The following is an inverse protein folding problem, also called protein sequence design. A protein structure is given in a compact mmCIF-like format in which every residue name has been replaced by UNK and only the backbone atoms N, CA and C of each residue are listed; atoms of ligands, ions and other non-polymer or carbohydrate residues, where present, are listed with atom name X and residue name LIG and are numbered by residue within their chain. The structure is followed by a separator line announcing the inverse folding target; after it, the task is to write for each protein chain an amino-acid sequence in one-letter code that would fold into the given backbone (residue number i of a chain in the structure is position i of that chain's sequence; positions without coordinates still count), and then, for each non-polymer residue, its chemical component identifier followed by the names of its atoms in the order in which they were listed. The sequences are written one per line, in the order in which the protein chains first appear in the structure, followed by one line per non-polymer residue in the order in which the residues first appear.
data_IF_488721643021
#
_entry.id   IF_488721643021
#
_cell.length_a   1.000
_cell.length_b   1.000
_cell.length_c   1.000
_cell.angle_alpha   90.00
_cell.angle_beta   90.00
_cell.angle_gamma   90.00
#
_symmetry.space_group_name_H-M   'P 1'
#
loop_
_entity.id
_entity.type
_entity.pdbx_description
1 polymer ?
#
# COMPACT_ATOMS: atom_id res chain seq x y z
N UNK A 1 31.79 -40.79 -13.11
CA UNK A 1 31.40 -39.70 -12.09
C UNK A 1 31.50 -38.44 -13.06
N UNK A 2 30.17 -38.11 -12.96
CA UNK A 2 29.92 -37.26 -14.16
C UNK A 2 29.77 -35.55 -12.79
N UNK A 3 30.25 -34.40 -13.25
CA UNK A 3 30.44 -33.05 -12.51
C UNK A 3 29.91 -32.24 -13.22
N UNK A 4 28.73 -32.01 -12.27
CA UNK A 4 27.42 -31.40 -12.76
C UNK A 4 28.15 -29.78 -13.02
N UNK A 5 28.14 -29.29 -13.84
CA UNK A 5 28.24 -27.67 -14.29
C UNK A 5 27.15 -26.63 -13.17
N UNK A 6 27.85 -26.00 -12.45
CA UNK A 6 27.28 -25.46 -11.87
C UNK A 6 27.19 -24.02 -12.67
N UNK A 7 25.86 -23.86 -13.10
CA UNK A 7 25.17 -22.20 -13.77
C UNK A 7 25.98 -21.34 -12.51
N UNK A 8 26.56 -20.19 -12.68
CA UNK A 8 27.03 -19.16 -12.34
C UNK A 8 25.65 -18.62 -11.64
N UNK A 9 25.03 -18.84 -10.46
CA UNK A 9 23.95 -17.91 -10.26
C UNK A 9 24.26 -16.46 -9.94
N UNK A 10 25.03 -15.70 -10.94
CA UNK A 10 25.12 -14.02 -10.49
C UNK A 10 23.77 -13.51 -9.77
N UNK A 11 23.90 -13.35 -8.42
CA UNK A 11 22.69 -12.62 -8.11
C UNK A 11 22.93 -11.01 -8.24
N UNK A 12 21.67 -10.67 -9.07
CA UNK A 12 21.80 -9.56 -9.28
C UNK A 12 21.38 -8.92 -8.08
N UNK A 13 22.61 -7.78 -7.96
CA UNK A 13 22.71 -6.71 -6.86
C UNK A 13 21.56 -5.85 -7.01
N UNK A 14 20.49 -5.14 -5.97
CA UNK A 14 19.54 -4.51 -6.31
C UNK A 14 20.11 -3.29 -6.49
N UNK A 15 19.66 -2.69 -7.42
CA UNK A 15 19.86 -0.92 -7.86
C UNK A 15 19.66 -0.18 -6.38
N UNK A 16 20.76 0.40 -5.58
CA UNK A 16 20.77 0.88 -4.32
C UNK A 16 19.76 2.02 -4.56
N UNK A 17 19.27 2.55 -5.67
CA UNK A 17 18.13 3.68 -5.73
C UNK A 17 16.82 3.66 -5.60
N UNK A 18 16.90 2.50 -4.80
CA UNK A 18 14.97 2.08 -4.48
C UNK A 18 14.43 3.42 -3.90
N UNK A 19 14.93 4.26 -3.28
CA UNK A 19 14.40 5.96 -2.81
C UNK A 19 13.57 6.36 -3.83
N UNK A 20 13.82 6.29 -4.86
CA UNK A 20 13.65 7.44 -6.30
C UNK A 20 11.83 6.95 -6.53
N UNK A 21 10.76 6.01 -5.53
CA UNK A 21 9.26 6.09 -5.79
C UNK A 21 9.08 6.72 -4.52
N UNK A 22 9.84 7.19 -3.60
CA UNK A 22 9.12 7.68 -2.58
C UNK A 22 8.46 8.76 -2.67
N UNK A 23 7.40 9.53 -1.78
CA UNK A 23 6.88 10.69 -2.20
C UNK A 23 7.28 11.08 -0.49
N UNK A 24 7.86 12.60 -0.16
CA UNK A 24 7.78 12.70 1.48
C UNK A 24 6.55 13.46 1.03
N UNK A 25 5.29 13.28 1.52
CA UNK A 25 3.81 13.84 2.25
C UNK A 25 4.41 14.41 3.64
N UNK A 26 3.83 15.77 3.30
CA UNK A 26 3.92 16.95 4.19
C UNK A 26 2.28 16.69 4.95
N UNK A 27 2.19 15.66 5.36
CA UNK A 27 0.29 15.77 6.29
C UNK A 27 0.59 14.67 6.93
N UNK A 28 -0.05 15.01 8.57
CA UNK A 28 -0.11 14.76 9.15
C UNK A 28 -1.76 13.84 9.35
N UNK A 29 -1.08 12.64 9.96
CA UNK A 29 -2.39 11.42 10.08
C UNK A 29 -3.87 11.87 10.37
N UNK A 30 -3.20 12.75 11.60
CA UNK A 30 -5.31 13.06 11.87
C UNK A 30 -6.12 14.11 10.81
N UNK A 31 -5.15 15.01 10.28
CA UNK A 31 -5.59 16.18 9.34
C UNK A 31 -5.36 15.22 8.63
N UNK A 32 -5.23 13.90 7.41
CA UNK A 32 -5.31 12.91 6.12
C UNK A 32 -6.63 12.34 6.77
N UNK A 33 -7.05 11.82 7.90
CA UNK A 33 -7.91 11.04 8.42
C UNK A 33 -9.34 12.22 7.95
N UNK A 34 -8.81 13.00 8.43
CA UNK A 34 -10.27 14.19 8.32
C UNK A 34 -10.52 14.24 6.95
N UNK A 35 -9.18 14.72 6.38
CA UNK A 35 -9.46 14.92 4.67
C UNK A 35 -10.51 13.65 4.09
N UNK A 36 -9.69 12.62 4.51
CA UNK A 36 -10.40 10.99 3.94
C UNK A 36 -11.87 11.09 4.14
N UNK A 37 -12.28 11.37 5.18
CA UNK A 37 -14.22 11.44 5.71
C UNK A 37 -14.34 12.31 4.87
N UNK A 38 -14.14 13.76 4.90
CA UNK A 38 -14.79 14.47 3.95
C UNK A 38 -14.52 14.39 2.48
N UNK A 39 -13.19 13.56 1.72
CA UNK A 39 -13.70 13.04 0.60
C UNK A 39 -14.43 12.32 0.08
N UNK A 40 -14.62 11.42 0.97
CA UNK A 40 -15.39 10.00 0.68
C UNK A 40 -16.74 9.95 1.40
N UNK A 41 -17.04 11.03 1.98
CA UNK A 41 -18.11 11.17 2.98
C UNK A 41 -18.96 10.33 3.53
N UNK A 42 -18.08 9.73 3.96
CA UNK A 42 -17.94 8.64 5.14
C UNK A 42 -18.78 8.80 6.35
N UNK A 43 -19.50 8.12 6.60
CA UNK A 43 -20.59 7.91 7.92
C UNK A 43 -19.34 7.41 9.08
N UNK A 44 -18.89 7.21 9.28
CA UNK A 44 -18.06 7.24 10.23
C UNK A 44 -16.33 7.23 10.31
N UNK A 45 -15.89 7.31 11.44
CA UNK A 45 -14.52 7.79 11.82
C UNK A 45 -13.82 6.92 11.65
N UNK A 46 -12.81 7.10 10.61
CA UNK A 46 -11.55 6.17 10.22
C UNK A 46 -10.85 5.70 11.31
N UNK A 47 -10.24 4.72 11.68
CA UNK A 47 -9.33 4.17 12.88
C UNK A 47 -7.94 4.68 12.30
N UNK A 48 -7.17 4.88 13.82
CA UNK A 48 -5.97 5.60 13.75
C UNK A 48 -5.08 4.57 12.60
N UNK A 49 -5.19 3.38 12.70
CA UNK A 49 -3.94 2.71 12.08
C UNK A 49 -4.55 2.61 10.67
N UNK A 50 -5.57 3.04 10.06
CA UNK A 50 -5.91 3.01 8.64
C UNK A 50 -5.32 4.29 8.54
N UNK A 51 -5.34 5.26 8.82
CA UNK A 51 -5.13 6.47 8.41
C UNK A 51 -3.21 6.35 8.26
N UNK A 52 -2.65 6.07 9.07
CA UNK A 52 -1.38 5.75 9.58
C UNK A 52 -0.60 4.60 7.90
N UNK A 53 -1.83 3.26 7.65
CA UNK A 53 -1.83 2.61 6.60
C UNK A 53 -1.56 3.81 5.49
N UNK A 54 -2.11 4.39 5.14
CA UNK A 54 -2.94 5.27 4.13
C UNK A 54 -1.62 5.92 3.71
N UNK A 55 -1.26 6.83 4.71
CA UNK A 55 -0.23 7.75 4.89
C UNK A 55 1.02 6.64 4.15
N UNK A 56 1.51 5.55 4.37
CA UNK A 56 2.54 4.83 4.04
C UNK A 56 2.26 4.76 2.94
N UNK A 57 0.69 4.04 2.30
CA UNK A 57 0.84 4.21 0.92
C UNK A 57 0.78 5.04 0.36
N UNK A 58 0.50 6.31 0.39
CA UNK A 58 0.56 7.55 -0.59
C UNK A 58 2.00 8.26 -0.84
N UNK A 59 3.07 7.57 0.36
CA UNK A 59 4.33 7.57 0.29
C UNK A 59 4.91 6.78 -0.49
N UNK A 60 4.10 5.90 -0.99
CA UNK A 60 4.83 4.98 -1.77
C UNK A 60 5.48 3.52 -1.58
N UNK A 61 5.11 3.73 0.10
CA UNK A 61 5.74 2.13 0.76
C UNK A 61 5.15 1.26 0.46
N UNK A 62 5.83 -0.12 0.22
CA UNK A 62 5.19 -1.19 0.39
C UNK A 62 4.70 -1.83 1.67
N UNK A 63 3.37 -1.94 1.73
CA UNK A 63 2.75 -1.94 2.69
C UNK A 63 2.48 -3.47 3.32
N UNK A 64 2.15 -3.83 4.18
CA UNK A 64 1.33 -5.21 4.42
C UNK A 64 0.84 -5.24 6.09
N UNK A 65 -0.49 -5.50 6.19
CA UNK A 65 -1.14 -5.05 7.15
C UNK A 65 -2.16 -6.72 7.58
N UNK A 66 -2.47 -6.52 8.86
CA UNK A 66 -3.09 -7.57 9.28
C UNK A 66 -4.69 -7.23 9.92
N UNK A 67 -5.97 -7.37 9.74
CA UNK A 67 -6.70 -7.20 10.38
C UNK A 67 -8.01 -8.16 10.45
N UNK A 68 -8.69 -8.06 11.06
CA UNK A 68 -10.03 -8.90 11.14
C UNK A 68 -11.12 -8.71 9.90
N UNK A 69 -12.04 -9.91 10.06
CA UNK A 69 -12.86 -9.73 9.33
C UNK A 69 -14.08 -8.53 10.11
N UNK A 70 -14.38 -7.53 9.17
CA UNK A 70 -15.38 -6.56 9.50
C UNK A 70 -14.64 -5.37 10.18
N UNK A 71 -12.92 -5.16 10.04
CA UNK A 71 -12.43 -3.96 10.71
C UNK A 71 -11.92 -2.71 9.54
N UNK A 72 -13.00 -2.68 8.66
CA UNK A 72 -13.02 -2.06 7.50
C UNK A 72 -11.84 -1.63 6.41
N UNK A 73 -11.43 -2.96 6.43
CA UNK A 73 -10.07 -3.16 5.34
C UNK A 73 -9.88 -2.35 4.28
N UNK A 74 -11.47 -2.69 3.66
CA UNK A 74 -11.98 -1.93 2.29
C UNK A 74 -11.70 -0.35 2.19
N UNK A 75 -11.83 0.60 2.77
CA UNK A 75 -11.78 1.97 3.15
C UNK A 75 -9.95 2.35 2.69
N UNK A 76 -9.20 1.44 2.96
CA UNK A 76 -7.67 1.66 2.05
C UNK A 76 -8.06 1.29 0.90
N UNK A 77 -8.84 0.46 0.20
CA UNK A 77 -8.88 0.51 -1.31
C UNK A 77 -9.38 1.85 -1.86
N UNK A 78 -10.51 1.89 -1.11
CA UNK A 78 -11.51 3.35 -1.61
C UNK A 78 -10.34 3.70 -1.83
N UNK A 79 -9.77 4.93 -0.68
CA UNK A 79 -8.65 5.74 -0.55
C UNK A 79 -7.94 5.50 -2.19
N UNK A 80 -7.32 4.43 -2.43
CA UNK A 80 -6.67 4.13 -3.31
C UNK A 80 -7.06 4.46 -4.98
N UNK A 81 -8.74 3.76 -5.40
CA UNK A 81 -9.34 4.46 -6.35
C UNK A 81 -9.58 5.74 -6.49
N UNK A 82 -9.72 6.29 -5.14
CA UNK A 82 -10.06 7.88 -5.36
C UNK A 82 -8.67 8.60 -5.80
N UNK A 83 -7.80 8.60 -5.61
CA UNK A 83 -6.83 8.58 -6.67
C UNK A 83 -6.26 8.63 -7.90
N UNK A 84 -7.58 9.62 -8.48
CA UNK A 84 -7.86 9.26 -10.15
C UNK A 84 -6.27 9.41 -11.26
N UNK A 85 -5.23 9.56 -10.55
CA UNK A 85 -3.90 9.54 -11.43
C UNK A 85 -3.53 7.93 -11.30
N UNK A 86 -3.83 6.83 -11.18
CA UNK A 86 -3.46 5.18 -11.18
C UNK A 86 -4.54 4.47 -11.42
N UNK A 87 -3.94 3.56 -12.17
CA UNK A 87 -5.27 2.57 -12.33
C UNK A 87 -4.93 1.64 -10.83
N UNK A 88 -6.07 1.16 -10.03
CA UNK A 88 -5.70 0.41 -8.89
C UNK A 88 -5.96 -1.20 -9.21
N UNK A 89 -5.54 -2.28 -9.22
CA UNK A 89 -5.75 -3.58 -9.62
C UNK A 89 -5.70 -4.13 -7.95
N UNK A 90 -6.73 -4.77 -8.06
CA UNK A 90 -7.62 -5.76 -7.02
C UNK A 90 -7.01 -7.14 -7.03
N UNK A 91 -6.44 -8.03 -6.21
CA UNK A 91 -6.46 -9.45 -6.97
C UNK A 91 -7.18 -10.08 -5.27
N UNK A 92 -7.95 -10.75 -5.87
CA UNK A 92 -8.83 -11.43 -4.76
C UNK A 92 -8.24 -13.27 -5.28
N UNK A 93 -8.41 -13.89 -4.38
CA UNK A 93 -8.36 -15.60 -4.40
C UNK A 93 -9.64 -16.07 -4.99
N UNK A 94 -10.39 -15.43 -4.58
CA UNK A 94 -12.48 -16.47 -4.49
C UNK A 94 -12.82 -14.69 -5.21
N UNK A 95 -13.79 -15.20 -6.39
CA UNK A 95 -14.92 -15.06 -7.18
C UNK A 95 -15.89 -15.64 -6.33
N UNK A 96 -16.86 -14.48 -5.73
CA UNK A 96 -17.93 -14.85 -5.51
C UNK A 96 -19.12 -14.74 -6.82
#
# INVERSE_FOLDING_TARGET
MSITTQTPRTRKKPALDSSTCLRKVHVDVPALIGIIKHRLELDFDPQEWQGALIHKIVEGYGSIFCAGTGYGKNLIFEVAVFERTKTFIMIEALSK
#
